data_IF_125043520758
#
_entry.id   IF_125043520758
#
_cell.length_a   1.000
_cell.length_b   1.000
_cell.length_c   1.000
_cell.angle_alpha   90.00
_cell.angle_beta   90.00
_cell.angle_gamma   90.00
#
_symmetry.space_group_name_H-M   'P 1'
#
loop_
_entity.id
_entity.type
_entity.pdbx_description
1 polymer ?
#
# COMPACT_ATOMS: atom_id res chain seq x y z
N UNK A 1 12.75 -11.80 -27.04
CA UNK A 1 12.48 -11.27 -28.14
C UNK A 1 12.32 -9.35 -27.99
N UNK A 2 13.14 -9.01 -27.62
CA UNK A 2 12.90 -7.52 -26.76
C UNK A 2 12.10 -6.47 -27.72
N UNK A 3 10.76 -6.12 -27.48
CA UNK A 3 9.74 -5.49 -28.39
C UNK A 3 10.64 -3.94 -28.48
N UNK A 4 10.51 -3.58 -29.50
CA UNK A 4 11.26 -2.25 -30.00
C UNK A 4 10.10 -1.51 -29.48
N UNK A 5 10.95 -0.48 -28.34
CA UNK A 5 10.31 0.31 -27.44
C UNK A 5 9.72 1.22 -28.55
N UNK A 6 8.33 1.74 -29.05
CA UNK A 6 7.79 2.64 -29.53
C UNK A 6 7.75 4.15 -28.96
N UNK A 7 8.47 5.58 -28.82
CA UNK A 7 8.60 6.19 -28.38
C UNK A 7 7.80 7.20 -29.31
N UNK A 8 7.00 7.80 -27.81
CA UNK A 8 5.66 8.76 -29.06
C UNK A 8 6.27 9.94 -29.41
N UNK A 9 5.11 10.43 -29.99
CA UNK A 9 5.64 11.83 -31.35
C UNK A 9 5.58 12.96 -30.11
N UNK A 10 5.34 12.66 -29.28
CA UNK A 10 4.95 13.89 -28.12
C UNK A 10 5.15 13.30 -26.64
N UNK A 11 6.16 14.22 -25.94
CA UNK A 11 6.91 13.57 -24.98
C UNK A 11 6.53 15.24 -24.04
N UNK A 12 5.40 15.91 -23.46
CA UNK A 12 5.39 17.27 -23.03
C UNK A 12 6.31 17.19 -21.59
N UNK A 13 6.30 16.58 -20.90
CA UNK A 13 6.80 16.43 -19.98
C UNK A 13 8.41 16.27 -19.78
N UNK A 14 8.75 15.27 -20.74
CA UNK A 14 10.52 15.32 -21.15
C UNK A 14 10.95 16.83 -21.59
N UNK A 15 10.26 17.09 -22.59
CA UNK A 15 10.36 18.15 -23.42
C UNK A 15 10.58 19.41 -22.37
N UNK A 16 9.91 19.52 -21.43
CA UNK A 16 9.82 20.64 -20.02
C UNK A 16 11.15 20.20 -19.75
N UNK A 17 11.65 19.11 -18.86
CA UNK A 17 12.36 18.58 -18.27
C UNK A 17 14.03 18.75 -19.10
N UNK A 18 13.69 18.77 -20.14
CA UNK A 18 14.59 19.02 -21.49
C UNK A 18 15.21 20.36 -22.06
N UNK A 19 14.14 21.46 -21.35
CA UNK A 19 13.79 23.04 -21.54
C UNK A 19 15.19 23.65 -22.10
N UNK A 20 16.50 23.47 -21.97
CA UNK A 20 18.17 23.92 -22.00
C UNK A 20 18.71 23.35 -22.99
N UNK A 21 17.65 21.98 -23.49
CA UNK A 21 18.80 21.11 -24.84
C UNK A 21 18.05 21.37 -25.97
N UNK A 22 18.99 21.58 -27.08
CA UNK A 22 18.57 21.13 -28.50
C UNK A 22 18.50 19.74 -28.62
N UNK A 23 17.53 19.17 -29.72
CA UNK A 23 17.17 17.98 -29.65
C UNK A 23 16.70 16.61 -28.74
N UNK A 24 15.63 16.79 -28.37
CA UNK A 24 15.05 15.75 -27.57
C UNK A 24 14.67 14.57 -28.47
N UNK A 25 14.65 14.73 -29.63
CA UNK A 25 14.33 13.68 -30.99
C UNK A 25 15.97 12.57 -31.07
N UNK A 26 16.72 13.51 -30.12
CA UNK A 26 17.98 12.47 -30.52
C UNK A 26 18.53 11.59 -29.41
N UNK A 27 17.64 12.26 -28.04
CA UNK A 27 18.14 11.04 -26.29
C UNK A 27 17.57 9.75 -27.00
N UNK A 28 18.78 8.65 -26.49
CA UNK A 28 18.18 7.22 -26.73
C UNK A 28 17.35 6.57 -25.38
N UNK A 29 16.84 5.86 -24.97
CA UNK A 29 15.98 5.87 -24.38
C UNK A 29 16.16 5.48 -23.27
N UNK A 30 17.67 5.15 -22.59
CA UNK A 30 18.08 5.11 -20.88
C UNK A 30 18.16 6.67 -21.00
N UNK A 31 19.36 7.60 -21.73
CA UNK A 31 19.03 8.82 -21.72
C UNK A 31 17.67 9.92 -21.49
N UNK A 32 16.44 9.13 -22.32
CA UNK A 32 15.04 9.75 -21.63
C UNK A 32 14.96 9.13 -20.33
N UNK A 33 15.36 8.01 -20.05
CA UNK A 33 14.74 7.40 -18.58
C UNK A 33 15.74 8.10 -17.51
N UNK A 34 17.03 8.74 -17.62
CA UNK A 34 17.49 9.24 -16.95
C UNK A 34 17.27 10.71 -16.45
N UNK A 35 16.71 11.36 -17.70
CA UNK A 35 16.04 12.52 -17.29
C UNK A 35 14.86 12.36 -16.43
N UNK A 36 13.39 11.22 -16.43
CA UNK A 36 12.71 11.44 -15.72
C UNK A 36 13.06 11.10 -14.27
N UNK A 37 13.89 10.29 -14.27
CA UNK A 37 14.64 10.03 -12.76
C UNK A 37 15.55 10.69 -11.92
N UNK A 38 15.76 11.77 -12.83
CA UNK A 38 16.30 13.17 -12.37
C UNK A 38 14.98 14.62 -12.15
N UNK A 39 14.39 14.30 -13.26
CA UNK A 39 12.93 15.37 -13.17
C UNK A 39 11.85 15.15 -12.60
N UNK A 40 11.43 13.65 -12.21
CA UNK A 40 10.44 13.05 -11.91
C UNK A 40 9.59 13.97 -11.17
N UNK A 41 10.04 14.85 -10.23
CA UNK A 41 8.82 15.47 -8.84
C UNK A 41 8.73 16.94 -9.48
N UNK A 42 9.34 16.95 -10.87
CA UNK A 42 8.57 18.15 -11.48
C UNK A 42 7.45 17.54 -12.43
N UNK A 43 7.04 16.44 -12.31
CA UNK A 43 5.41 16.44 -12.90
C UNK A 43 4.19 17.31 -12.32
N UNK A 44 3.96 17.53 -13.01
CA UNK A 44 2.80 19.03 -12.67
C UNK A 44 3.28 19.93 -12.44
N UNK A 45 4.45 20.53 -12.36
CA UNK A 45 4.77 21.92 -12.31
C UNK A 45 5.02 22.20 -13.44
N UNK A 46 6.19 21.05 -13.85
CA UNK A 46 6.65 21.84 -15.59
C UNK A 46 6.05 21.55 -16.49
N UNK A 47 5.30 20.22 -16.73
CA UNK A 47 4.15 19.42 -17.02
C UNK A 47 3.48 18.63 -16.60
N UNK A 48 2.09 18.71 -17.27
CA UNK A 48 1.35 17.04 -16.70
C UNK A 48 1.97 16.12 -17.79
N UNK A 49 2.07 15.28 -17.23
CA UNK A 49 2.51 13.52 -17.97
C UNK A 49 0.98 13.51 -18.12
N UNK A 50 0.54 13.15 -20.46
CA UNK A 50 -0.22 12.73 -20.23
C UNK A 50 -0.60 11.31 -20.12
N UNK A 51 -1.71 10.92 -20.59
CA UNK A 51 -1.80 8.97 -20.52
C UNK A 51 -0.72 8.61 -21.68
N UNK A 52 -0.38 8.74 -22.79
CA UNK A 52 0.62 8.37 -23.54
C UNK A 52 2.16 7.80 -23.37
N UNK A 53 2.53 9.42 -22.36
CA UNK A 53 3.74 9.53 -22.05
C UNK A 53 3.89 8.71 -21.07
N UNK A 54 2.80 8.83 -20.11
CA UNK A 54 2.61 7.70 -18.94
C UNK A 54 3.12 6.30 -19.39
N UNK A 55 2.29 5.55 -20.06
CA UNK A 55 2.40 4.69 -20.61
C UNK A 55 4.03 4.70 -21.36
N UNK A 56 4.25 5.36 -21.73
CA UNK A 56 6.03 5.52 -22.46
C UNK A 56 6.91 5.04 -21.12
N UNK A 57 6.89 6.16 -20.11
CA UNK A 57 7.55 6.08 -19.05
C UNK A 57 7.54 4.50 -18.02
N UNK A 58 6.57 4.35 -18.24
CA UNK A 58 6.30 3.02 -17.39
C UNK A 58 6.77 1.78 -18.31
N UNK A 59 6.47 1.44 -19.51
CA UNK A 59 7.25 0.57 -19.98
C UNK A 59 8.72 0.46 -20.37
N UNK A 60 9.44 1.78 -20.52
CA UNK A 60 10.72 2.72 -19.97
C UNK A 60 11.37 1.93 -19.25
N UNK A 61 10.49 2.12 -17.76
CA UNK A 61 11.48 2.11 -16.50
C UNK A 61 11.33 0.67 -16.50
N UNK A 62 10.30 0.13 -16.35
CA UNK A 62 9.93 -1.70 -16.80
C UNK A 62 11.41 -2.42 -17.63
N UNK A 63 11.47 -1.91 -18.58
CA UNK A 63 12.51 -2.19 -19.43
C UNK A 63 14.09 -2.44 -18.76
N UNK A 64 14.48 -1.01 -17.94
CA UNK A 64 15.42 -0.79 -17.52
C UNK A 64 15.16 -0.66 -16.23
N UNK A 65 14.89 -2.09 -15.64
CA UNK A 65 14.44 -1.53 -14.27
C UNK A 65 14.72 -0.35 -13.06
N UNK A 66 14.09 -0.14 -13.22
CA UNK A 66 13.89 1.67 -12.91
C UNK A 66 12.98 1.98 -11.83
N UNK A 67 13.45 2.58 -10.52
CA UNK A 67 12.38 3.22 -9.53
C UNK A 67 11.09 3.42 -10.16
N UNK A 68 11.26 4.31 -11.25
CA UNK A 68 10.05 4.74 -11.88
C UNK A 68 8.83 3.84 -12.22
N UNK A 69 9.14 2.42 -12.54
CA UNK A 69 7.94 1.83 -12.98
C UNK A 69 7.13 1.68 -12.03
N UNK A 70 7.33 0.86 -10.48
CA UNK A 70 6.44 0.92 -9.75
C UNK A 70 5.33 1.96 -9.30
N UNK A 71 6.29 3.42 -9.29
CA UNK A 71 5.45 4.80 -9.33
C UNK A 71 4.88 5.32 -10.08
N UNK A 72 4.38 4.72 -11.44
CA UNK A 72 3.61 4.81 -12.03
C UNK A 72 2.19 3.79 -12.29
N UNK A 73 2.15 2.68 -11.74
CA UNK A 73 1.18 1.65 -11.36
C UNK A 73 0.15 2.45 -10.42
N UNK A 74 0.28 3.43 -9.49
CA UNK A 74 -0.76 4.27 -8.87
C UNK A 74 -1.12 5.54 -9.06
N UNK A 75 -2.36 5.61 -9.22
CA UNK A 75 -3.07 7.08 -9.62
C UNK A 75 -3.15 7.96 -8.23
N UNK A 76 -2.54 7.68 -6.93
CA UNK A 76 -2.91 8.70 -5.77
C UNK A 76 -1.34 9.57 -5.70
N UNK A 77 -0.79 10.22 -6.26
CA UNK A 77 0.41 10.78 -5.91
C UNK A 77 0.89 10.02 -4.23
N UNK A 78 0.25 9.88 -3.16
CA UNK A 78 0.73 9.54 -1.77
C UNK A 78 0.81 7.67 -2.19
N UNK A 79 0.51 7.32 -3.32
CA UNK A 79 0.46 5.67 -3.19
C UNK A 79 1.90 5.54 -4.16
N UNK A 80 2.20 6.63 -4.88
CA UNK A 80 3.21 6.38 -5.73
C UNK A 80 4.11 6.75 -4.76
N UNK A 81 4.10 8.19 -4.01
CA UNK A 81 5.56 8.35 -3.17
C UNK A 81 5.80 6.84 -2.04
N UNK A 82 4.44 6.20 -1.67
CA UNK A 82 4.93 4.79 -0.78
C UNK A 82 5.45 4.27 -1.47
N UNK A 83 5.33 3.50 -2.85
CA UNK A 83 6.06 2.86 -3.64
C UNK A 83 7.17 3.36 -3.84
N UNK A 84 7.45 4.44 -3.88
CA UNK A 84 9.10 5.21 -4.32
C UNK A 84 9.91 4.75 -2.42
N UNK A 85 9.44 4.61 -1.90
CA UNK A 85 9.66 4.12 -0.43
C UNK A 85 10.34 3.21 -0.29
N UNK A 86 8.96 1.72 -0.74
CA UNK A 86 9.09 0.53 -0.85
C UNK A 86 9.67 -0.36 -1.64
N UNK A 87 10.09 0.61 -2.92
CA UNK A 87 11.29 -0.14 -3.93
C UNK A 87 12.55 0.24 -3.87
N UNK A 88 13.13 1.21 -2.49
CA UNK A 88 14.50 1.34 -2.21
C UNK A 88 14.65 0.71 -0.83
N UNK A 89 13.81 -0.28 -0.72
CA UNK A 89 14.19 -1.33 0.79
C UNK A 89 14.85 -2.43 0.24
N UNK A 90 15.48 -2.86 1.00
CA UNK A 90 16.79 -3.87 1.17
C UNK A 90 15.60 -5.32 1.60
N UNK A 91 15.16 -5.56 0.14
CA UNK A 91 14.25 -6.92 0.25
C UNK A 91 14.98 -8.12 0.59
N UNK A 92 16.06 -8.39 0.60
CA UNK A 92 17.14 -9.42 0.99
C UNK A 92 17.06 -9.64 2.40
N UNK A 93 17.14 -8.24 2.93
CA UNK A 93 17.25 -8.45 4.62
C UNK A 93 16.43 -8.16 5.66
N UNK A 94 14.87 -7.95 4.87
CA UNK A 94 14.21 -7.63 5.27
C UNK A 94 12.76 -8.95 5.16
N UNK A 95 13.72 -10.00 4.09
CA UNK A 95 13.00 -11.41 4.14
C UNK A 95 14.07 -12.71 5.11
N UNK A 96 15.81 -11.83 5.33
CA UNK A 96 16.23 -12.57 6.28
C UNK A 96 15.45 -12.25 7.64
N UNK A 97 14.73 -11.38 8.13
CA UNK A 97 14.22 -10.77 9.23
C UNK A 97 13.17 -11.34 9.66
N UNK A 98 12.51 -12.37 8.28
CA UNK A 98 11.08 -12.12 8.11
C UNK A 98 10.12 -11.12 8.52
N UNK A 99 10.24 -10.07 7.87
CA UNK A 99 9.71 -8.87 7.85
C UNK A 99 9.00 -8.38 6.14
N UNK A 100 7.52 -8.97 6.96
CA UNK A 100 6.27 -8.74 5.55
C UNK A 100 5.69 -7.58 5.17
N UNK A 101 5.83 -6.79 4.39
CA UNK A 101 4.79 -5.30 4.13
C UNK A 101 3.42 -5.86 4.32
N UNK A 102 2.49 -5.10 4.43
CA UNK A 102 1.51 -5.47 5.44
C UNK A 102 0.03 -4.14 5.50
N UNK A 103 -0.38 -4.13 6.65
CA UNK A 103 -1.43 -3.48 6.60
C UNK A 103 -2.23 -3.15 5.65
N UNK A 104 -2.76 -1.46 6.14
CA UNK A 104 -4.08 -1.24 5.52
C UNK A 104 -3.58 -0.75 3.69
N UNK A 105 -2.38 -0.27 3.60
CA UNK A 105 -1.86 -0.22 2.64
C UNK A 105 -1.55 -0.47 1.37
N UNK A 106 -0.55 -2.35 2.30
CA UNK A 106 -0.53 -3.03 0.90
C UNK A 106 -2.09 -3.57 0.62
N UNK A 107 -2.33 -3.85 1.38
CA UNK A 107 -4.26 -4.21 0.98
C UNK A 107 -4.76 -2.91 -0.21
N UNK A 108 -4.69 -2.01 0.35
CA UNK A 108 -5.20 -1.10 -0.71
C UNK A 108 -4.47 -0.90 -2.09
N UNK A 109 -3.08 -0.74 -2.15
CA UNK A 109 -2.16 -0.94 -3.34
C UNK A 109 -2.34 -2.01 -3.82
N UNK A 110 -3.01 -3.31 -3.84
CA UNK A 110 -3.07 -4.61 -3.96
C UNK A 110 -4.08 -4.53 -4.74
N UNK A 111 -5.33 -3.95 -4.14
CA UNK A 111 -6.68 -3.88 -4.80
C UNK A 111 -7.17 -2.53 -5.78
N UNK A 112 -5.91 -1.65 -6.03
CA UNK A 112 -6.49 -0.72 -7.37
C UNK A 112 -6.47 0.38 -6.36
N UNK A 113 -6.12 0.77 -5.15
CA UNK A 113 -6.20 1.99 -4.49
C UNK A 113 -7.71 2.25 -4.09
N UNK A 114 -8.75 1.78 -3.91
CA UNK A 114 -9.88 1.60 -3.26
C UNK A 114 -10.10 2.54 -2.74
N UNK A 115 -9.30 3.10 -1.17
CA UNK A 115 -9.19 4.26 -0.60
C UNK A 115 -7.23 4.04 -0.37
N UNK A 116 -7.72 5.85 0.16
CA UNK A 116 -6.13 6.35 0.51
C UNK A 116 -5.54 5.79 1.79
N UNK A 117 -5.09 5.49 1.94
CA UNK A 117 -3.71 4.70 2.84
C UNK A 117 -2.39 5.42 3.16
N UNK A 118 -2.00 5.70 3.48
CA UNK A 118 -0.70 6.60 4.23
C UNK A 118 0.67 6.15 4.98
N UNK A 119 0.27 5.22 5.56
CA UNK A 119 1.20 4.49 6.97
C UNK A 119 1.69 3.42 6.12
N UNK A 120 3.15 2.90 6.10
CA UNK A 120 4.50 1.79 5.68
C UNK A 120 4.02 0.73 7.03
N UNK A 121 3.70 -0.17 6.80
CA UNK A 121 3.40 -1.43 8.25
C UNK A 121 4.12 -2.14 7.51
N UNK A 122 5.17 -2.90 8.26
CA UNK A 122 5.84 -4.09 7.89
C UNK A 122 5.44 -5.21 9.23
N UNK A 123 5.37 -6.33 9.29
CA UNK A 123 4.92 -7.34 10.34
C UNK A 123 6.21 -8.08 10.13
N UNK A 124 7.04 -8.95 11.40
CA UNK A 124 8.08 -9.79 11.94
C UNK A 124 7.01 -10.70 12.75
N UNK A 125 6.98 -11.65 12.93
CA UNK A 125 6.78 -12.72 14.32
C UNK A 125 8.00 -13.56 14.48
N UNK A 126 8.92 -13.59 13.65
CA UNK A 126 10.12 -14.22 14.06
C UNK A 126 10.94 -13.67 15.18
N UNK A 127 11.02 -13.92 16.64
CA UNK A 127 11.60 -13.17 18.00
C UNK A 127 13.09 -13.24 17.20
N UNK A 128 13.99 -13.98 16.31
CA UNK A 128 15.26 -14.05 16.04
C UNK A 128 14.72 -13.13 14.98
N UNK A 129 14.24 -13.40 14.14
CA UNK A 129 14.46 -12.08 12.80
C UNK A 129 13.85 -10.50 13.36
N UNK A 130 13.60 -10.32 14.71
CA UNK A 130 12.94 -9.03 14.91
C UNK A 130 14.47 -8.71 15.70
N UNK A 131 15.13 -9.72 16.60
CA UNK A 131 15.88 -8.82 17.64
C UNK A 131 17.79 -9.02 16.09
N UNK A 132 17.60 -9.46 15.31
CA UNK A 132 18.74 -8.94 14.47
C UNK A 132 18.36 -7.78 13.62
N UNK A 133 16.88 -7.75 13.36
CA UNK A 133 16.53 -6.26 12.60
C UNK A 133 16.77 -4.97 13.89
N UNK A 134 16.72 -5.37 14.86
CA UNK A 134 17.15 -4.12 15.81
C UNK A 134 18.48 -4.13 16.50
N UNK A 135 19.39 -5.25 16.00
CA UNK A 135 20.89 -5.56 16.16
C UNK A 135 21.15 -4.20 14.78
N UNK A 136 20.71 -4.55 13.66
CA UNK A 136 21.32 -4.23 12.44
C UNK A 136 21.26 -2.44 12.15
N UNK A 137 19.68 -2.29 12.34
CA UNK A 137 19.10 -0.68 12.83
C UNK A 137 19.94 -0.14 13.88
N UNK A 138 20.29 -0.56 14.62
CA UNK A 138 20.73 0.13 16.24
C UNK A 138 22.59 0.48 15.29
N UNK A 139 23.15 -0.78 14.33
CA UNK A 139 24.33 -0.30 14.56
C UNK A 139 24.47 0.71 12.60
N UNK A 140 23.52 0.38 11.82
CA UNK A 140 23.67 0.99 10.52
C UNK A 140 22.61 2.03 10.27
N UNK A 141 22.27 2.04 11.06
CA UNK A 141 20.58 3.29 11.00
C UNK A 141 19.78 3.32 9.47
N UNK A 142 19.52 3.76 9.21
CA UNK A 142 18.50 3.96 7.84
C UNK A 142 19.37 2.81 7.08
N UNK A 143 20.70 2.67 6.90
CA UNK A 143 21.69 1.92 5.79
C UNK A 143 20.86 0.65 6.30
N UNK A 144 20.68 0.05 7.60
CA UNK A 144 20.58 -1.03 7.70
C UNK A 144 18.97 -1.91 6.93
N UNK A 145 18.01 -0.88 6.35
CA UNK A 145 16.59 -0.86 5.99
C UNK A 145 16.45 -0.85 4.20
N UNK A 146 17.71 0.21 3.82
CA UNK A 146 17.56 0.69 2.58
C UNK A 146 18.74 0.50 1.70
N UNK A 147 18.39 0.19 0.37
CA UNK A 147 19.26 -0.27 -0.56
C UNK A 147 19.76 0.98 -1.28
N UNK A 148 19.09 2.06 -1.32
CA UNK A 148 19.24 3.49 -1.68
C UNK A 148 18.27 4.10 -0.77
N UNK A 149 18.71 5.94 -0.91
CA UNK A 149 17.97 6.77 0.07
C UNK A 149 17.71 8.02 -1.01
N UNK A 150 17.68 7.77 -2.08
CA UNK A 150 17.15 9.10 -3.18
C UNK A 150 16.12 9.38 -3.25
N UNK A 151 15.85 10.69 -3.27
CA UNK A 151 14.98 11.56 -2.51
C UNK A 151 13.75 11.39 -1.46
N UNK A 152 14.59 10.77 -0.33
CA UNK A 152 14.58 10.25 0.79
C UNK A 152 15.01 11.02 1.66
N UNK A 153 13.84 11.91 2.62
CA UNK A 153 14.43 12.82 3.75
C UNK A 153 14.60 11.97 5.03
N UNK A 154 15.53 11.20 5.21
CA UNK A 154 15.01 10.15 6.64
C UNK A 154 15.44 11.44 7.83
N UNK A 155 14.58 12.09 8.98
CA UNK A 155 14.88 12.79 9.72
C UNK A 155 14.83 12.49 10.72
N UNK A 156 15.59 12.01 11.86
CA UNK A 156 15.26 11.86 13.04
C UNK A 156 15.94 10.68 13.35
N UNK A 157 16.38 10.33 14.81
CA UNK A 157 15.94 9.07 15.14
C UNK A 157 15.08 8.07 14.91
N UNK A 158 15.66 6.78 14.93
CA UNK A 158 14.87 5.71 14.70
C UNK A 158 14.84 5.16 15.86
N UNK A 159 13.12 5.00 16.65
CA UNK A 159 12.54 4.76 17.58
C UNK A 159 12.56 3.24 17.69
N UNK A 160 13.42 2.28 18.27
CA UNK A 160 13.10 1.19 18.29
C UNK A 160 13.53 0.53 19.54
N UNK A 161 12.00 -0.17 20.32
CA UNK A 161 11.96 -0.75 21.31
C UNK A 161 11.26 -2.46 21.32
N UNK A 162 10.86 -2.77 22.46
CA UNK A 162 10.76 -4.54 21.93
C UNK A 162 9.19 -5.07 21.07
N UNK A 163 8.54 -3.51 20.94
CA UNK A 163 7.45 -3.89 20.26
C UNK A 163 7.14 -3.45 18.35
N UNK A 164 7.98 -2.45 18.38
CA UNK A 164 8.58 -2.29 17.02
C UNK A 164 9.75 -0.89 16.35
N UNK A 165 10.15 -1.18 15.35
CA UNK A 165 10.94 -0.31 14.68
C UNK A 165 10.00 0.95 14.22
N UNK A 166 10.37 2.50 14.05
CA UNK A 166 9.25 3.46 14.08
C UNK A 166 10.31 4.59 13.51
N UNK A 167 9.84 5.21 12.46
CA UNK A 167 10.10 6.49 11.70
C UNK A 167 9.70 7.42 10.98
N UNK A 168 9.68 8.32 10.62
CA UNK A 168 8.98 9.24 9.80
C UNK A 168 10.02 9.60 8.22
N UNK A 169 9.56 9.70 7.28
CA UNK A 169 10.23 9.55 6.13
C UNK A 169 9.50 10.60 5.17
N UNK A 170 10.31 11.49 4.66
CA UNK A 170 9.80 12.77 3.66
C UNK A 170 10.12 12.30 2.26
N UNK A 171 9.45 12.13 1.73
CA UNK A 171 9.07 12.27 0.18
C UNK A 171 8.56 13.67 -0.57
N UNK A 172 9.98 14.58 -0.64
CA UNK A 172 9.56 15.78 -1.00
C UNK A 172 8.98 16.19 0.32
N UNK A 173 7.68 17.09 -0.04
CA UNK A 173 7.11 17.45 1.51
C UNK A 173 5.90 16.75 2.38
N UNK A 174 6.02 15.02 1.67
CA UNK A 174 4.85 14.37 2.09
C UNK A 174 5.70 13.75 3.23
N UNK A 175 4.73 13.68 4.25
CA UNK A 175 5.43 12.44 5.53
C UNK A 175 4.21 11.40 5.53
N UNK A 176 5.10 10.23 5.51
CA UNK A 176 5.18 8.93 5.58
C UNK A 176 5.43 8.65 6.97
N UNK A 177 4.36 7.78 7.43
CA UNK A 177 5.09 7.00 9.17
C UNK A 177 5.37 5.64 8.43
N UNK A 178 6.55 5.34 8.93
CA UNK A 178 7.10 3.75 8.52
C UNK A 178 7.23 2.79 9.80
N UNK A 179 6.32 1.80 10.23
CA UNK A 179 6.73 0.27 11.22
C UNK A 179 6.92 -0.38 10.51
N UNK A 180 7.84 -1.37 11.47
CA UNK A 180 7.89 -2.65 11.44
C UNK A 180 7.41 -3.05 13.37
N UNK A 181 6.42 -3.74 12.78
CA UNK A 181 5.52 -4.12 14.11
C UNK A 181 6.10 -5.73 14.60
N UNK A 182 6.54 -5.93 15.56
CA UNK A 182 6.89 -7.06 16.50
C UNK A 182 5.29 -7.92 16.87
N UNK A 183 5.14 -8.60 15.76
CA UNK A 183 3.77 -9.45 16.04
C UNK A 183 3.96 -10.69 16.74
N UNK A 184 3.18 -10.61 18.05
CA UNK A 184 3.14 -11.69 18.55
C UNK A 184 2.18 -12.33 19.00
N UNK A 185 0.94 -12.27 18.12
CA UNK A 185 -0.09 -12.53 18.48
C UNK A 185 -0.11 -14.29 17.01
N UNK A 186 0.00 -13.79 16.02
CA UNK A 186 0.22 -15.04 15.00
C UNK A 186 1.44 -15.18 14.59
N UNK A 187 1.74 -16.33 14.07
CA UNK A 187 2.58 -16.94 12.93
C UNK A 187 2.96 -16.49 11.73
N UNK A 188 3.48 -15.60 11.23
CA UNK A 188 3.57 -15.04 9.60
C UNK A 188 4.23 -16.35 9.04
N UNK A 189 3.15 -16.69 7.66
CA UNK A 189 3.07 -17.53 6.67
C UNK A 189 4.34 -17.21 5.97
N UNK A 190 4.38 -17.90 4.59
CA UNK A 190 4.93 -18.15 3.86
C UNK A 190 4.55 -16.26 2.71
N UNK A 191 5.96 -15.54 2.48
CA UNK A 191 5.12 -14.31 2.22
C UNK A 191 4.89 -14.53 0.51
N UNK A 192 4.27 -12.96 0.18
CA UNK A 192 3.70 -13.15 -1.28
C UNK A 192 4.81 -11.81 -2.14
N UNK A 193 4.58 -12.39 -3.30
CA UNK A 193 5.55 -10.74 -3.72
C UNK A 193 4.94 -10.55 -5.25
N UNK A 194 4.06 -9.50 -4.96
CA UNK A 194 2.80 -9.00 -6.05
C UNK A 194 3.83 -8.44 -7.21
N UNK A 195 3.49 -8.72 -8.45
CA UNK A 195 4.70 -8.22 -9.66
C UNK A 195 5.13 -6.54 -9.15
N UNK A 196 4.27 -5.79 -8.60
CA UNK A 196 4.53 -4.53 -8.30
C UNK A 196 5.55 -4.27 -7.35
N UNK A 197 5.73 -4.97 -6.39
CA UNK A 197 6.18 -4.93 -4.92
C UNK A 197 7.57 -6.09 -4.94
N UNK A 198 8.73 -5.66 -4.48
CA UNK A 198 10.10 -6.59 -4.46
C UNK A 198 10.01 -7.16 -3.20
N UNK A 199 10.16 -6.26 -1.64
CA UNK A 199 9.94 -6.56 -0.59
C UNK A 199 8.84 -7.79 -0.18
N UNK A 200 9.27 -8.67 0.60
CA UNK A 200 8.22 -9.94 1.20
C UNK A 200 7.02 -9.07 2.03
N UNK A 201 5.64 -9.75 1.20
CA UNK A 201 4.61 -9.28 1.47
C UNK A 201 3.81 -10.22 2.72
N UNK A 202 2.84 -10.05 3.17
CA UNK A 202 2.21 -11.18 3.86
C UNK A 202 1.08 -11.79 2.37
N UNK A 203 0.85 -12.60 3.21
CA UNK A 203 -0.17 -13.98 2.05
C UNK A 203 -1.78 -13.30 2.49
N UNK A 204 -2.53 -13.94 1.98
CA UNK A 204 -3.86 -13.49 1.96
C UNK A 204 -4.11 -14.15 3.04
N UNK A 205 -3.78 -15.02 3.88
CA UNK A 205 -4.61 -15.95 5.17
C UNK A 205 -3.76 -14.38 6.08
N UNK A 206 -2.92 -14.08 6.02
CA UNK A 206 -2.50 -13.25 6.79
C UNK A 206 -2.70 -12.00 7.09
N UNK A 207 -3.73 -11.31 5.72
CA UNK A 207 -4.08 -9.82 5.47
C UNK A 207 -5.36 -10.24 6.41
N UNK A 208 -6.04 -11.61 5.98
CA UNK A 208 -7.33 -11.52 6.85
C UNK A 208 -7.34 -11.60 7.74
N UNK A 209 -5.99 -12.28 9.02
CA UNK A 209 -5.92 -12.44 10.03
C UNK A 209 -5.63 -11.34 10.93
N UNK A 210 -4.75 -10.59 10.27
CA UNK A 210 -4.30 -9.29 10.94
C UNK A 210 -5.46 -8.22 10.95
N UNK A 211 -6.32 -8.65 9.81
CA UNK A 211 -7.31 -7.33 9.99
C UNK A 211 -8.78 -7.58 10.89
N UNK A 212 -9.06 -9.37 10.60
CA UNK A 212 -9.74 -9.85 11.60
C UNK A 212 -9.00 -8.94 13.38
N UNK A 213 -7.91 -9.16 13.67
CA UNK A 213 -7.70 -9.05 14.96
C UNK A 213 -7.42 -7.35 15.24
N UNK A 214 -7.06 -6.36 13.98
CA UNK A 214 -7.26 -4.86 13.76
C UNK A 214 -8.31 -5.01 14.41
N UNK A 215 -9.68 -5.52 13.60
CA UNK A 215 -10.73 -4.58 13.75
C UNK A 215 -11.61 -5.32 15.42
N UNK A 216 -11.20 -6.50 15.82
CA UNK A 216 -11.69 -6.77 17.42
C UNK A 216 -10.90 -6.01 18.42
N UNK A 217 -9.65 -5.53 18.01
CA UNK A 217 -9.14 -4.16 18.91
C UNK A 217 -10.18 -2.97 18.61
N UNK A 218 -10.12 -2.77 17.52
CA UNK A 218 -10.56 -1.07 17.79
C UNK A 218 -12.08 -0.46 16.68
N UNK A 219 -12.69 -1.81 16.37
CA UNK A 219 -14.05 -1.40 15.86
C UNK A 219 -15.04 -0.48 16.02
N UNK A 220 -15.22 -0.04 17.52
CA UNK A 220 -15.75 0.41 17.95
C UNK A 220 -15.24 2.25 18.51
N UNK A 221 -14.37 2.59 17.89
CA UNK A 221 -13.54 3.54 17.59
C UNK A 221 -13.77 4.11 15.97
N UNK A 222 -14.39 4.79 16.01
CA UNK A 222 -15.02 5.91 15.03
C UNK A 222 -13.91 6.52 14.44
N UNK A 223 -12.82 6.69 15.24
CA UNK A 223 -11.85 7.87 14.75
C UNK A 223 -10.61 6.88 13.71
N UNK A 224 -10.66 5.25 13.97
CA UNK A 224 -10.48 4.60 12.96
C UNK A 224 -10.99 4.22 12.04
N UNK A 225 -12.30 5.19 11.05
CA UNK A 225 -13.22 5.02 10.19
C UNK A 225 -13.33 3.68 9.64
N UNK A 226 -13.48 2.65 10.91
CA UNK A 226 -14.07 1.45 9.91
C UNK A 226 -13.02 0.69 9.38
N UNK A 227 -11.76 1.61 8.90
CA UNK A 227 -10.63 0.55 8.05
C UNK A 227 -10.72 -0.61 7.92
N UNK A 228 -10.66 -1.21 9.30
CA UNK A 228 -10.22 -2.84 8.69
C UNK A 228 -11.39 -3.33 8.13
N UNK A 229 -12.72 -3.44 8.83
CA UNK A 229 -13.70 -3.52 8.58
C UNK A 229 -13.95 -3.27 6.97
N UNK A 230 -13.66 -2.09 6.23
CA UNK A 230 -13.28 -1.78 5.10
C UNK A 230 -12.80 -2.81 4.04
N UNK A 231 -11.07 -2.97 4.85
CA UNK A 231 -10.47 -3.93 4.26
C UNK A 231 -10.69 -5.72 4.17
N UNK A 232 -11.22 -5.90 5.22
CA UNK A 232 -11.95 -6.87 5.19
C UNK A 232 -12.95 -7.24 3.89
N UNK A 233 -14.32 -6.08 3.75
CA UNK A 233 -14.91 -6.05 3.22
C UNK A 233 -14.44 -6.31 1.41
N UNK A 234 -13.28 -5.33 1.48
CA UNK A 234 -12.99 -5.30 -0.45
C UNK A 234 -11.70 -6.48 -0.88
N UNK A 235 -11.32 -7.19 0.59
CA UNK A 235 -10.47 -8.61 0.07
C UNK A 235 -11.71 -9.56 -0.04
N UNK A 236 -12.56 -9.68 0.87
CA UNK A 236 -13.96 -10.51 0.81
C UNK A 236 -14.76 -10.51 -0.84
N UNK A 237 -14.52 -9.49 -1.78
CA UNK A 237 -14.69 -9.25 -2.94
C UNK A 237 -14.40 -9.91 -4.07
N UNK A 238 -12.74 -10.21 -3.73
CA UNK A 238 -12.18 -11.07 -4.41
C UNK A 238 -12.02 -12.74 -4.02
N UNK A 239 -11.90 -12.94 -2.73
CA UNK A 239 -12.32 -14.65 -2.41
C UNK A 239 -12.96 -14.53 -0.88
N UNK A 240 -13.47 -15.61 -0.73
CA UNK A 240 -14.24 -15.64 0.76
C UNK A 240 -13.10 -15.66 1.66
N UNK A 241 -13.97 -15.44 2.98
CA UNK A 241 -13.00 -15.49 4.03
C UNK A 241 -12.46 -16.60 4.50
N UNK A 242 -11.17 -16.80 4.60
CA UNK A 242 -10.47 -18.44 4.44
C UNK A 242 -10.92 -18.98 5.86
N UNK A 243 -10.86 -20.12 6.37
CA UNK A 243 -11.20 -20.69 7.62
C UNK A 243 -9.69 -20.45 8.28
N UNK A 244 -8.74 -20.92 7.65
CA UNK A 244 -7.46 -20.74 7.93
C UNK A 244 -6.99 -19.65 8.76
N UNK A 245 -7.62 -18.29 8.28
CA UNK A 245 -7.30 -16.96 8.54
C UNK A 245 -7.66 -16.81 10.37
N UNK A 246 -9.20 -17.02 9.88
CA UNK A 246 -10.17 -17.11 11.30
C UNK A 246 -9.44 -17.72 12.59
N UNK A 247 -9.26 -19.06 11.88
CA UNK A 247 -8.88 -19.95 13.23
C UNK A 247 -7.16 -19.43 13.36
N UNK A 248 -6.68 -19.01 12.76
CA UNK A 248 -5.38 -18.12 13.30
C UNK A 248 -5.71 -17.11 14.34
N UNK A 249 -5.92 -16.26 13.93
CA UNK A 249 -6.75 -15.00 14.40
C UNK A 249 -7.40 -15.20 16.18
N UNK A 250 -8.21 -16.74 16.08
CA UNK A 250 -8.94 -16.62 17.25
C UNK A 250 -7.44 -17.34 18.08
N UNK A 251 -6.40 -17.93 17.30
CA UNK A 251 -5.54 -18.55 18.33
C UNK A 251 -4.89 -17.66 19.27
N UNK A 252 -5.03 -16.34 19.37
CA UNK A 252 -5.05 -14.63 19.84
C UNK A 252 -5.95 -14.58 20.90
N UNK A 253 -7.32 -14.19 20.24
CA UNK A 253 -8.71 -14.32 20.90
C UNK A 253 -9.60 -14.09 19.62
N UNK A 254 -10.90 -14.25 20.56
CA UNK A 254 -12.41 -14.11 19.43
C UNK A 254 -12.56 -13.38 18.71
N UNK A 255 -12.47 -13.51 17.43
CA UNK A 255 -12.18 -11.86 16.27
C UNK A 255 -13.95 -11.82 15.83
N UNK A 256 -14.75 -13.01 15.40
CA UNK A 256 -15.88 -13.42 14.93
C UNK A 256 -16.71 -12.28 15.51
N UNK A 257 -17.31 -12.36 17.09
CA UNK A 257 -18.31 -11.48 17.47
C UNK A 257 -17.73 -10.00 17.25
N UNK A 258 -16.31 -9.87 17.47
CA UNK A 258 -15.94 -8.26 17.30
C UNK A 258 -16.39 -8.08 15.54
N UNK A 259 -16.43 -9.30 14.57
CA UNK A 259 -16.80 -8.63 13.09
C UNK A 259 -18.07 -8.07 12.72
N UNK A 260 -18.90 -9.25 13.42
CA UNK A 260 -20.51 -9.17 13.61
C UNK A 260 -21.23 -8.06 14.30
N UNK A 261 -20.38 -7.37 14.45
CA UNK A 261 -20.81 -6.18 16.15
C UNK A 261 -20.17 -4.88 14.93
N UNK A 262 -18.91 -5.29 14.19
CA UNK A 262 -18.90 -4.25 13.82
C UNK A 262 -19.42 -4.20 12.20
N UNK A 263 -19.97 -5.38 11.77
CA UNK A 263 -20.77 -4.76 10.78
C UNK A 263 -21.55 -4.57 11.22
N UNK A 264 -22.91 -4.81 12.11
CA UNK A 264 -24.12 -4.36 12.55
C UNK A 264 -23.96 -2.96 12.74
N UNK A 265 -22.79 -2.34 13.07
CA UNK A 265 -22.59 -0.65 13.83
C UNK A 265 -22.27 -0.24 12.34
N UNK A 266 -21.94 -0.82 11.48
CA UNK A 266 -21.69 -0.37 10.18
C UNK A 266 -22.91 0.44 9.19
N UNK A 267 -23.76 -0.84 9.29
CA UNK A 267 -25.14 -1.04 8.39
C UNK A 267 -26.13 -0.07 9.11
N UNK A 268 -26.33 -0.18 10.64
CA UNK A 268 -26.81 1.08 11.10
C UNK A 268 -27.25 2.53 10.74
N UNK A 269 -25.71 2.70 10.56
CA UNK A 269 -25.31 4.48 10.54
C UNK A 269 -24.77 4.81 9.56
N UNK A 270 -25.73 5.55 8.33
CA UNK A 270 -25.37 5.95 7.29
C UNK A 270 -24.45 7.13 6.83
N UNK A 271 -24.86 7.91 8.20
CA UNK A 271 -24.14 9.10 8.05
C UNK A 271 -22.61 8.79 8.64
N UNK A 272 -22.47 7.61 9.29
CA UNK A 272 -20.99 7.10 9.88
C UNK A 272 -20.14 6.80 8.20
N UNK A 273 -21.01 5.82 7.65
CA UNK A 273 -20.34 5.85 6.29
C UNK A 273 -20.07 6.74 5.35
N UNK A 274 -20.77 7.29 4.97
CA UNK A 274 -20.57 8.51 4.35
C UNK A 274 -19.48 9.36 4.72
N UNK A 275 -19.13 9.48 6.19
CA UNK A 275 -18.01 10.24 7.03
C UNK A 275 -16.80 8.97 6.76
N UNK A 276 -16.79 7.78 6.68
CA UNK A 276 -15.41 7.04 6.61
C UNK A 276 -15.22 6.92 4.95
N UNK A 277 -15.96 7.08 4.31
CA UNK A 277 -15.94 6.90 2.52
C UNK A 277 -14.98 8.74 2.06
N UNK A 278 -16.10 9.47 3.08
CA UNK A 278 -15.25 11.13 2.52
C UNK A 278 -13.35 11.11 2.84
N UNK A 279 -13.19 10.52 4.56
CA UNK A 279 -11.91 10.64 4.66
C UNK A 279 -10.95 9.75 4.46
N UNK A 280 -11.45 8.39 3.98
CA UNK A 280 -10.85 7.67 3.40
C UNK A 280 -10.70 7.37 1.66
N UNK A 281 -11.07 8.55 1.34
CA UNK A 281 -11.32 8.95 -0.55
C UNK A 281 -11.90 7.84 -0.93
N UNK A 282 -12.49 7.08 -0.60
CA UNK A 282 -13.45 6.48 -1.16
C UNK A 282 -14.47 6.52 -2.25
N UNK A 283 -14.12 6.77 -3.88
CA UNK A 283 -14.95 6.80 -4.78
C UNK A 283 -15.89 5.84 -5.15
N UNK A 284 -15.96 4.43 -5.12
CA UNK A 284 -16.80 3.25 -5.24
C UNK A 284 -17.20 3.04 -4.13
N UNK A 285 -18.17 3.68 -3.43
CA UNK A 285 -19.44 3.24 -2.26
C UNK A 285 -19.36 2.06 -2.20
N UNK A 286 -20.39 1.85 -3.77
CA UNK A 286 -21.06 0.44 -3.64
C UNK A 286 -20.34 -0.96 -3.72
N UNK A 287 -18.91 -0.85 -4.07
CA UNK A 287 -17.82 -1.97 -4.33
C UNK A 287 -17.74 -1.79 -2.39
N UNK A 288 -17.66 -1.17 -1.36
CA UNK A 288 -17.35 -1.67 0.35
C UNK A 288 -18.86 -1.54 0.47
N UNK A 289 -20.05 -1.63 -0.09
CA UNK A 289 -21.15 -2.10 0.45
C UNK A 289 -21.73 -3.45 -0.08
N UNK A 290 -21.23 -3.75 -0.46
CA UNK A 290 -21.16 -5.50 -1.91
C UNK A 290 -20.16 -5.80 -0.70
N UNK A 291 -19.15 -6.02 -0.51
CA UNK A 291 -17.87 -6.28 0.34
C UNK A 291 -18.90 -6.80 1.91
N UNK A 292 -19.15 -5.84 2.39
CA UNK A 292 -19.82 -6.03 3.85
C UNK A 292 -21.10 -6.59 3.78
N UNK A 293 -22.07 -7.01 2.59
CA UNK A 293 -23.16 -7.29 2.37
C UNK A 293 -22.55 -8.66 2.26
N UNK A 294 -21.23 -9.48 1.77
CA UNK A 294 -20.67 -10.99 1.17
C UNK A 294 -20.40 -10.91 2.93
N UNK A 295 -19.79 -10.26 3.31
CA UNK A 295 -19.74 -10.35 5.38
C UNK A 295 -20.72 -10.78 5.87
N UNK A 296 -21.38 -10.23 6.12
CA UNK A 296 -23.03 -9.90 6.81
C UNK A 296 -23.46 -11.63 5.92
N UNK A 297 -23.62 -12.22 4.81
CA UNK A 297 -24.37 -13.22 4.34
C UNK A 297 -23.38 -14.34 5.21
N UNK A 298 -21.87 -14.67 5.04
CA UNK A 298 -21.92 -15.84 5.50
C UNK A 298 -21.36 -15.85 7.18
N UNK A 299 -21.73 -14.31 7.62
CA UNK A 299 -21.93 -14.89 9.22
C UNK A 299 -23.67 -14.54 9.61
N UNK A 300 -24.23 -14.72 8.33
CA UNK A 300 -25.93 -15.04 8.61
C UNK A 300 -26.87 -13.76 9.46
N UNK A 301 -25.89 -12.88 8.86
CA UNK A 301 -26.73 -11.37 9.37
C UNK A 301 -27.15 -10.99 7.86
N UNK A 302 -28.08 -9.88 8.34
CA UNK A 302 -29.36 -9.21 7.26
C UNK A 302 -28.15 -7.89 6.19
N UNK A 303 -28.45 -8.06 4.56
CA UNK A 303 -27.68 -6.70 4.00
C UNK A 303 -28.11 -5.37 4.45
N UNK A 304 -27.40 -4.63 3.89
CA UNK A 304 -27.00 -3.58 4.34
C UNK A 304 -28.14 -2.67 3.16
N UNK A 305 -29.32 -1.70 4.20
CA UNK A 305 -29.80 -0.58 3.13
C UNK A 305 -29.12 0.60 2.92
N UNK A 306 -28.97 0.55 2.04
CA UNK A 306 -28.04 1.16 0.56
C UNK A 306 -28.86 2.65 1.07
N UNK A 307 -27.81 3.28 0.97
CA UNK A 307 -27.98 4.96 0.81
C UNK A 307 -28.30 5.30 -0.82
N UNK A 308 -28.90 6.14 -1.35
CA UNK A 308 -28.21 6.65 -2.83
C UNK A 308 -27.06 6.77 -3.84
N UNK A 309 -26.52 6.76 -3.14
CA UNK A 309 -24.55 6.76 -2.93
C UNK A 309 -24.31 5.88 -2.96
N UNK A 310 -24.80 4.84 -2.26
CA UNK A 310 -24.10 3.30 -2.45
C UNK A 310 -24.79 2.45 -3.26
N UNK A 311 -26.08 2.40 -3.45
CA UNK A 311 -26.67 2.21 -4.77
C UNK A 311 -26.45 2.16 -6.51
N UNK A 312 -25.12 3.19 -6.74
CA UNK A 312 -24.74 3.28 -7.65
C UNK A 312 -24.14 2.34 -8.07
N UNK A 313 -24.31 1.41 -9.44
CA UNK A 313 -24.02 0.59 -10.50
C UNK A 313 -23.43 1.91 -11.11
N UNK A 314 -22.23 1.86 -11.40
CA UNK A 314 -21.92 3.36 -12.90
C UNK A 314 -22.70 2.66 -14.01
N UNK A 315 -23.49 3.89 -14.24
CA UNK A 315 -23.91 3.86 -15.36
C UNK A 315 -23.00 4.39 -16.79
#
# INVERSE_FOLDING_TARGET
MLTKLKIPNKLPFLESLCWQREGIKNLTPVEMLRRYERGWHYRGILAAIDPTEAQFVQKLAQLYNSWLAPSLMFQQDFHQKISTVINQLDADFLRECGAHFGGGTFISLNQGEYRLSKDIDFLCSSREGYRLLRQEVRIRGYNALFTSQNYLRLSGEIQTNQYGVRFPIFVEDTLIKFEIIMEGRIQLGKPNYPSWCTVPCLNEVDCFAEKLLANADRWIDSSVESRDLIDLAMQRLKSPLPQEAIDKAETAYEVIEPLKKAILNFQEKPDYRDRCFSNLRILEASQIIDGIDLLARDLGLEETVRTFKESKDNW
#
